data_IF_324810152290
#
_entry.id   IF_324810152290
#
_cell.length_a   1.000
_cell.length_b   1.000
_cell.length_c   1.000
_cell.angle_alpha   90.00
_cell.angle_beta   90.00
_cell.angle_gamma   90.00
#
_symmetry.space_group_name_H-M   'P 1'
#
loop_
_entity.id
_entity.type
_entity.pdbx_description
1 polymer ?
#
# COMPACT_ATOMS: atom_id res chain seq x y z
N UNK A 1 -16.21 0.11 -9.80
CA UNK A 1 -15.94 1.09 -8.76
C UNK A 1 -15.20 2.21 -9.58
N UNK A 2 -15.32 3.58 -8.79
CA UNK A 2 -14.63 4.64 -9.45
C UNK A 2 -13.38 4.92 -8.39
N UNK A 3 -12.88 5.01 -9.27
CA UNK A 3 -11.24 5.66 -8.71
C UNK A 3 -11.33 6.75 -7.92
N UNK A 4 -11.91 7.67 -9.24
CA UNK A 4 -11.88 8.99 -9.08
C UNK A 4 -13.24 9.58 -8.79
N UNK A 5 -13.31 10.66 -7.97
CA UNK A 5 -15.04 11.41 -7.10
C UNK A 5 -15.48 11.81 -8.55
N UNK A 6 -16.90 11.63 -8.65
CA UNK A 6 -17.61 11.08 -10.04
C UNK A 6 -17.25 13.18 -10.46
N UNK A 7 -17.02 14.30 -9.89
CA UNK A 7 -16.83 15.60 -10.11
C UNK A 7 -15.38 16.05 -10.73
N UNK A 8 -14.82 14.89 -10.47
CA UNK A 8 -13.47 14.98 -10.92
C UNK A 8 -13.42 14.35 -12.37
N UNK A 9 -13.88 15.40 -13.04
CA UNK A 9 -14.24 15.36 -14.36
C UNK A 9 -13.72 14.35 -15.37
N UNK A 10 -14.66 13.79 -16.18
CA UNK A 10 -14.38 12.22 -16.92
C UNK A 10 -13.19 12.23 -17.90
N UNK A 11 -12.53 13.54 -17.79
CA UNK A 11 -11.42 13.89 -18.33
C UNK A 11 -10.34 13.16 -17.70
N UNK A 12 -9.83 13.20 -16.32
CA UNK A 12 -8.96 12.89 -15.99
C UNK A 12 -9.50 11.13 -15.27
N UNK A 13 -10.57 10.87 -15.79
CA UNK A 13 -11.21 9.23 -15.39
C UNK A 13 -10.85 8.32 -16.81
N UNK A 14 -11.36 9.73 -18.31
CA UNK A 14 -10.61 8.84 -19.44
C UNK A 14 -9.16 8.67 -19.47
N UNK A 15 -8.39 9.54 -19.10
CA UNK A 15 -7.21 9.68 -19.26
C UNK A 15 -6.28 8.07 -18.45
N UNK A 16 -6.70 8.22 -17.46
CA UNK A 16 -6.83 7.14 -16.15
C UNK A 16 -7.16 5.85 -16.64
N UNK A 17 -8.18 5.48 -17.63
CA UNK A 17 -8.25 4.38 -18.25
C UNK A 17 -7.18 4.01 -19.51
N UNK A 18 -7.35 4.98 -20.04
CA UNK A 18 -6.54 4.86 -20.72
C UNK A 18 -4.27 4.20 -20.98
N UNK A 19 -4.63 4.98 -19.71
CA UNK A 19 -3.27 4.59 -19.42
C UNK A 19 -2.96 3.46 -18.47
N UNK A 20 -4.11 2.70 -17.96
CA UNK A 20 -4.01 1.50 -17.58
C UNK A 20 -4.08 0.39 -18.56
N UNK A 21 -5.29 0.83 -19.17
CA UNK A 21 -5.02 -0.01 -20.72
C UNK A 21 -3.72 -0.34 -21.74
N UNK A 22 -3.18 1.33 -22.16
CA UNK A 22 -1.79 0.98 -22.62
C UNK A 22 -0.67 0.16 -21.71
N UNK A 23 -0.92 0.25 -20.28
CA UNK A 23 0.47 -0.13 -19.07
C UNK A 23 -0.34 -1.89 -19.48
N UNK A 24 -1.43 -2.08 -18.95
CA UNK A 24 -1.59 -3.30 -19.04
C UNK A 24 -1.56 -4.29 -20.82
N UNK A 25 -1.58 -3.60 -21.71
CA UNK A 25 -1.19 -4.26 -22.83
C UNK A 25 0.42 -4.76 -22.99
N UNK A 26 0.84 -3.80 -22.22
CA UNK A 26 2.34 -3.68 -22.18
C UNK A 26 3.43 -4.87 -20.83
N UNK A 27 2.39 -4.87 -20.09
CA UNK A 27 3.10 -5.38 -18.79
C UNK A 27 1.56 -6.23 -18.03
N UNK A 28 0.61 -6.84 -18.33
CA UNK A 28 -0.34 -6.95 -17.67
C UNK A 28 -0.08 -7.51 -16.68
N UNK A 29 0.88 -8.80 -16.33
CA UNK A 29 0.85 -9.55 -15.19
C UNK A 29 1.50 -8.45 -13.78
N UNK A 30 2.59 -7.72 -13.97
CA UNK A 30 2.81 -6.43 -13.21
C UNK A 30 1.65 -5.48 -12.63
N UNK A 31 1.14 -5.05 -13.92
CA UNK A 31 -0.33 -3.70 -13.34
C UNK A 31 -1.06 -4.48 -12.71
N UNK A 32 -1.58 -5.72 -12.79
CA UNK A 32 -3.08 -6.67 -12.16
C UNK A 32 -2.22 -6.71 -10.57
N UNK A 33 -0.70 -7.18 -10.84
CA UNK A 33 -0.27 -7.83 -9.71
C UNK A 33 -0.31 -6.53 -8.52
N UNK A 34 0.52 -5.24 -8.65
CA UNK A 34 0.43 -3.94 -8.56
C UNK A 34 -1.22 -3.59 -8.03
N UNK A 35 -1.87 -3.59 -8.71
CA UNK A 35 -3.50 -2.96 -8.54
C UNK A 35 -4.17 -3.85 -7.20
N UNK A 36 -3.66 -5.06 -7.27
CA UNK A 36 -4.00 -6.19 -6.41
C UNK A 36 -3.35 -5.73 -5.03
N UNK A 37 -2.24 -5.47 -4.97
CA UNK A 37 -1.65 -4.86 -3.63
C UNK A 37 -2.20 -3.81 -3.44
N UNK A 38 -2.38 -2.50 -3.63
CA UNK A 38 -3.40 -1.50 -3.89
C UNK A 38 -4.68 -1.65 -3.18
N UNK A 39 -4.98 -2.71 -3.47
CA UNK A 39 -6.56 -2.88 -3.05
C UNK A 39 -6.80 -3.49 -1.85
N UNK A 40 -5.71 -4.58 -1.36
CA UNK A 40 -5.45 -5.02 -0.42
C UNK A 40 -5.45 -3.98 0.98
N UNK A 41 -4.05 -2.90 0.49
CA UNK A 41 -3.60 -1.86 1.28
C UNK A 41 -4.47 -0.76 1.76
N UNK A 42 -5.35 -0.38 0.78
CA UNK A 42 -6.52 0.36 0.49
C UNK A 42 -7.85 -0.45 2.29
N UNK A 43 -7.47 -1.70 2.54
CA UNK A 43 -8.63 -2.22 3.45
C UNK A 43 -7.74 -2.47 5.10
N UNK A 44 -6.65 -1.63 4.97
CA UNK A 44 -5.91 -1.57 6.20
C UNK A 44 -6.96 -0.36 6.89
N UNK A 45 -6.99 -0.97 8.23
CA UNK A 45 -7.88 0.23 8.70
C UNK A 45 -6.78 1.10 9.90
N UNK A 46 -7.42 2.24 9.81
CA UNK A 46 -6.45 3.11 10.78
C UNK A 46 -6.09 2.29 12.02
N UNK A 47 -5.13 2.93 12.53
CA UNK A 47 -4.05 2.74 13.28
C UNK A 47 -3.70 0.97 13.67
N UNK A 48 -4.04 0.24 12.61
CA UNK A 48 -3.35 -0.89 11.71
C UNK A 48 -2.12 -1.05 10.67
N UNK A 49 -1.22 -2.01 10.96
CA UNK A 49 -0.44 -2.16 10.25
C UNK A 49 -0.43 -3.32 9.40
N UNK A 50 0.19 -3.45 8.47
CA UNK A 50 0.77 -5.07 7.74
C UNK A 50 1.81 -4.92 7.32
N UNK A 51 2.34 -6.22 7.02
CA UNK A 51 3.65 -6.66 6.23
C UNK A 51 3.84 -6.96 4.93
N UNK A 52 4.75 -6.27 4.24
CA UNK A 52 5.07 -6.61 2.93
C UNK A 52 4.75 -8.60 2.35
N UNK A 53 5.53 -9.43 3.94
CA UNK A 53 5.41 -10.50 3.20
C UNK A 53 4.00 -10.70 3.65
N UNK A 54 2.90 -10.48 4.29
CA UNK A 54 1.62 -11.10 5.10
C UNK A 54 0.85 -10.40 3.44
N UNK A 55 0.89 -9.20 2.66
CA UNK A 55 0.08 -9.18 1.41
C UNK A 55 0.55 -10.11 0.42
N UNK A 56 1.95 -10.25 0.34
CA UNK A 56 2.31 -11.74 -1.12
C UNK A 56 1.90 -12.65 -0.23
N UNK A 57 1.71 -12.97 0.63
CA UNK A 57 1.11 -14.65 1.30
C UNK A 57 -0.43 -14.36 0.57
N UNK A 58 -1.17 -13.50 1.36
CA UNK A 58 -2.37 -13.69 0.71
C UNK A 58 -2.82 -13.15 -0.49
N UNK A 59 -1.97 -12.85 -1.84
CA UNK A 59 -2.32 -12.98 -2.96
C UNK A 59 -1.82 -13.64 -3.77
N UNK A 60 -0.90 -14.76 -3.03
CA UNK A 60 -0.80 -15.82 -3.57
C UNK A 60 1.17 -16.09 -3.55
N UNK A 61 0.61 -17.41 -3.41
CA UNK A 61 2.50 -18.00 -3.11
C UNK A 61 3.69 -17.55 -4.12
N UNK A 62 3.26 -17.49 -5.70
CA UNK A 62 4.18 -16.89 -6.62
C UNK A 62 4.69 -15.83 -6.56
N UNK A 63 3.92 -14.54 -5.71
CA UNK A 63 4.36 -13.60 -5.85
C UNK A 63 5.22 -13.24 -4.22
N UNK A 64 6.35 -12.35 -4.20
CA UNK A 64 7.28 -12.04 -3.14
C UNK A 64 6.94 -11.00 -2.42
N UNK A 65 7.47 -10.58 -1.84
CA UNK A 65 7.18 -9.20 -0.47
C UNK A 65 8.17 -8.22 -0.99
N UNK A 66 8.97 -8.87 -2.17
CA UNK A 66 9.83 -8.07 -2.99
C UNK A 66 8.99 -7.10 -4.22
N UNK A 67 8.36 -7.85 -4.59
CA UNK A 67 7.40 -7.21 -5.52
C UNK A 67 6.11 -6.07 -5.12
N UNK A 68 5.71 -6.71 -3.95
CA UNK A 68 4.75 -5.79 -2.94
C UNK A 68 5.98 -4.92 -2.39
N UNK A 69 6.96 -4.42 -2.57
CA UNK A 69 7.88 -3.69 -1.88
C UNK A 69 7.86 -2.53 -3.06
N UNK A 70 8.15 -3.23 -4.39
CA UNK A 70 8.07 -2.25 -5.90
C UNK A 70 6.66 -1.49 -6.09
N UNK A 71 5.18 -2.19 -5.93
CA UNK A 71 4.28 -1.63 -6.00
C UNK A 71 4.10 -0.38 -4.83
N UNK A 72 4.34 -0.65 -3.69
CA UNK A 72 4.49 0.47 -2.66
C UNK A 72 5.01 1.64 -3.04
N UNK A 73 6.12 1.45 -3.98
CA UNK A 73 7.26 2.24 -4.63
C UNK A 73 6.66 3.29 -5.97
N UNK A 74 5.51 2.75 -5.62
CA UNK A 74 5.05 3.47 -7.12
C UNK A 74 3.53 3.83 -6.38
N UNK A 75 3.32 3.45 -5.25
CA UNK A 75 2.21 4.23 -4.86
C UNK A 75 1.72 5.61 -4.41
N UNK A 76 2.89 5.98 -4.53
CA UNK A 76 2.99 7.74 -4.05
C UNK A 76 2.40 8.82 -4.83
N UNK A 77 2.05 8.50 -5.64
CA UNK A 77 1.24 9.02 -6.49
C UNK A 77 -0.33 8.71 -6.61
N UNK A 78 -0.65 8.04 -5.62
CA UNK A 78 -1.94 7.15 -5.33
C UNK A 78 -2.06 7.44 -3.61
N UNK A 79 -3.08 8.77 -3.30
CA UNK A 79 -3.36 9.40 -2.20
C UNK A 79 -3.89 8.68 -1.47
N UNK A 80 -5.13 7.99 -1.80
CA UNK A 80 -5.67 6.77 -1.79
C UNK A 80 -5.11 5.65 -0.72
N UNK A 81 -4.37 5.37 -1.27
CA UNK A 81 -3.35 4.22 -0.79
C UNK A 81 -2.24 4.54 0.48
N UNK A 82 -2.64 3.74 1.82
CA UNK A 82 -2.53 4.14 2.91
C UNK A 82 -1.27 3.43 3.23
N UNK A 83 -0.17 3.81 2.60
CA UNK A 83 1.18 3.41 2.14
C UNK A 83 2.07 3.09 3.58
N UNK A 84 1.80 3.76 4.23
CA UNK A 84 2.60 4.63 5.98
C UNK A 84 2.07 3.35 6.54
N UNK A 85 0.84 2.80 6.49
CA UNK A 85 0.69 1.28 7.00
C UNK A 85 1.18 0.16 6.68
N UNK A 86 1.89 -0.27 6.16
CA UNK A 86 3.24 -1.40 5.16
C UNK A 86 4.34 -1.08 5.66
N UNK A 87 4.86 -1.71 6.68
CA UNK A 87 6.15 -2.39 7.10
C UNK A 87 6.88 -3.62 6.88
N UNK A 88 8.31 -3.57 7.46
CA UNK A 88 8.36 -5.16 7.12
C UNK A 88 7.92 -5.89 8.28
N UNK A 89 8.30 -7.18 8.50
CA UNK A 89 8.03 -8.29 8.64
C UNK A 89 8.34 -8.09 10.46
N UNK A 90 9.27 -7.22 10.96
CA UNK A 90 9.63 -6.77 12.07
C UNK A 90 9.05 -5.75 12.75
N UNK A 91 8.23 -4.79 12.02
CA UNK A 91 7.83 -3.68 12.18
C UNK A 91 8.89 -2.38 11.75
N UNK A 92 9.73 -2.49 11.29
CA UNK A 92 10.76 -1.19 10.43
C UNK A 92 9.97 -1.36 9.54
N UNK A 93 10.34 0.71 9.80
CA UNK A 93 9.56 1.76 8.80
C UNK A 93 10.73 1.59 7.29
N UNK A 94 10.59 0.54 6.73
CA UNK A 94 11.45 0.67 5.83
C UNK A 94 11.23 1.01 4.44
N UNK A 95 10.51 1.58 4.41
CA UNK A 95 9.70 1.85 2.82
C UNK A 95 9.93 3.45 3.46
N UNK A 96 10.22 4.40 4.28
CA UNK A 96 10.43 5.78 4.70
C UNK A 96 10.89 6.97 3.90
N UNK A 97 12.20 6.18 3.17
CA UNK A 97 12.50 6.61 2.33
C UNK A 97 11.63 6.97 0.74
N UNK A 98 10.31 6.41 0.61
CA UNK A 98 9.77 7.20 -0.46
C UNK A 98 8.25 8.44 -0.04
N UNK A 99 8.57 8.31 1.53
CA UNK A 99 7.12 9.82 1.77
C UNK A 99 8.59 11.10 1.68
N UNK A 100 7.96 12.02 1.43
CA UNK A 100 8.25 12.99 1.56
C UNK A 100 8.69 13.84 2.85
N UNK A 101 10.09 13.87 2.82
CA UNK A 101 10.61 13.93 3.87
C UNK A 101 10.80 12.89 5.13
N UNK A 102 11.64 12.59 5.57
CA UNK A 102 12.27 11.68 6.25
C UNK A 102 11.70 11.25 7.86
N UNK A 103 10.91 12.02 8.27
CA UNK A 103 9.63 12.04 8.97
C UNK A 103 8.06 11.27 8.76
N UNK A 104 7.70 11.46 7.39
CA UNK A 104 6.43 11.76 7.36
C UNK A 104 5.92 10.42 7.42
N UNK A 105 6.42 9.20 7.02
CA UNK A 105 5.73 7.75 7.77
C UNK A 105 5.72 7.39 8.85
N UNK A 106 6.59 7.94 9.88
CA UNK A 106 6.00 8.31 11.60
C UNK A 106 5.18 9.09 11.85
N UNK A 107 5.40 10.47 11.46
CA UNK A 107 4.43 11.13 11.78
C UNK A 107 3.08 10.59 11.46
N UNK A 108 2.72 10.04 10.26
CA UNK A 108 1.53 9.49 10.23
C UNK A 108 1.20 8.63 10.75
N UNK A 109 1.62 7.08 11.28
CA UNK A 109 1.57 6.56 12.34
C UNK A 109 1.32 6.74 13.44
N UNK A 110 2.21 7.59 13.91
CA UNK A 110 1.98 8.07 15.41
C UNK A 110 0.86 9.09 15.37
N UNK A 111 0.25 9.61 14.00
CA UNK A 111 -1.25 10.55 14.59
C UNK A 111 -2.56 9.27 14.28
N UNK A 112 -2.22 7.74 14.19
CA UNK A 112 -2.57 6.74 14.01
C UNK A 112 -3.12 6.08 15.54
N UNK A 113 -2.30 6.38 16.03
CA UNK A 113 -2.05 5.83 18.15
C UNK A 113 -0.90 5.19 17.49
N UNK A 114 -0.10 4.95 16.97
CA UNK A 114 1.06 3.86 16.61
C UNK A 114 2.14 4.52 16.97
N UNK A 115 2.76 4.03 18.14
CA UNK A 115 4.33 4.40 19.14
C UNK A 115 5.35 3.69 18.02
N UNK A 116 6.41 4.64 17.83
CA UNK A 116 7.57 4.36 16.72
C UNK A 116 8.15 4.63 17.43
N UNK A 117 9.87 3.93 17.31
CA UNK A 117 10.91 3.94 18.49
C UNK A 117 11.90 3.97 17.73
N UNK A 118 12.84 4.02 17.53
CA UNK A 118 13.90 4.20 16.71
C UNK A 118 13.90 3.37 15.08
N UNK A 119 12.85 4.16 14.20
CA UNK A 119 12.36 3.41 13.22
C UNK A 119 11.72 2.10 13.39
N UNK A 120 11.36 1.68 14.23
CA UNK A 120 10.28 0.23 14.86
C UNK A 120 9.39 0.47 15.00
N UNK A 121 8.11 0.38 14.86
CA UNK A 121 7.04 0.06 15.84
C UNK A 121 7.13 -0.84 16.93
N UNK A 122 6.46 -0.03 17.72
CA UNK A 122 6.55 -0.63 19.80
C UNK A 122 5.23 -1.34 19.71
N UNK A 123 5.24 -2.41 19.70
CA UNK A 123 4.42 -3.46 20.39
C UNK A 123 3.29 -3.83 18.89
N UNK A 124 3.84 -4.16 17.63
CA UNK A 124 4.29 -4.53 16.38
C UNK A 124 2.95 -5.41 16.25
N UNK A 125 3.04 -6.73 17.34
CA UNK A 125 1.62 -7.24 17.27
C UNK A 125 0.67 -7.11 17.98
N UNK A 126 0.31 -6.18 18.62
CA UNK A 126 -0.66 -5.39 18.72
C UNK A 126 -1.50 -4.31 17.93
N UNK A 127 -0.88 -4.21 16.91
CA UNK A 127 -1.06 -3.11 15.41
C UNK A 127 -1.14 -3.78 14.41
N UNK A 128 -0.61 -5.39 14.29
CA UNK A 128 -0.46 -6.23 13.25
C UNK A 128 -2.08 -6.32 12.78
N UNK A 129 -2.34 -6.54 11.50
CA UNK A 129 -3.47 -6.71 10.52
C UNK A 129 -3.42 -7.90 9.65
N UNK A 130 -3.96 -8.86 9.46
CA UNK A 130 -3.63 -9.81 8.23
C UNK A 130 -4.52 -9.59 7.23
N UNK A 131 -4.19 -9.53 6.55
CA UNK A 131 -5.36 -9.24 4.75
C UNK A 131 -6.14 -11.09 5.22
N UNK A 132 -7.38 -11.14 4.90
CA UNK A 132 -8.46 -11.90 5.25
C UNK A 132 -9.47 -12.12 4.12
N UNK A 133 -9.66 -12.95 3.36
CA UNK A 133 -11.16 -12.96 2.87
C UNK A 133 -12.65 -13.45 4.10
N UNK A 134 -13.09 -12.83 4.04
CA UNK A 134 -14.40 -12.95 5.42
C UNK A 134 -15.62 -13.53 4.12
N UNK A 135 -15.90 -14.42 4.39
CA UNK A 135 -16.79 -15.23 3.65
C UNK A 135 -18.11 -14.76 4.26
#
# INVERSE_FOLDING_TARGET
>A
MRLYPKEDLEGIYVIHLYLCFVISSLNDRTNDFFEQVYQVVRLIPEGRVTSYGAIAKFLGSKKSSRMVGWAMNASHVLKDVPAHRVVNRNGLLTGKHHFDGTNLMQQLLESEGIEVNENQIVDFQKHFWAPEIKL
#
